data_IF_723776722102
#
_entry.id   IF_723776722102
#
_cell.length_a   1.000
_cell.length_b   1.000
_cell.length_c   1.000
_cell.angle_alpha   90.00
_cell.angle_beta   90.00
_cell.angle_gamma   90.00
#
_symmetry.space_group_name_H-M   'P 1'
#
loop_
_entity.id
_entity.type
_entity.pdbx_description
1 polymer ?
#
# COMPACT_ATOMS: atom_id res chain seq x y z
N UNK A 1 9.85 -3.88 -22.51
CA UNK A 1 9.54 -2.78 -21.82
C UNK A 1 9.22 -3.80 -20.45
N UNK A 2 10.11 -3.24 -18.98
CA UNK A 2 9.61 -4.44 -17.69
C UNK A 2 8.75 -3.74 -17.07
N UNK A 3 7.64 -4.11 -17.24
CA UNK A 3 6.41 -3.33 -16.23
C UNK A 3 6.51 -2.94 -15.06
N UNK A 4 6.75 -2.20 -14.52
CA UNK A 4 7.17 -2.05 -13.09
C UNK A 4 5.99 -2.60 -12.41
N UNK A 5 6.03 -3.26 -11.40
CA UNK A 5 5.38 -4.37 -11.02
C UNK A 5 4.38 -3.33 -9.58
N UNK A 6 5.03 -2.17 -9.50
CA UNK A 6 4.52 -1.63 -8.59
C UNK A 6 3.58 -0.38 -9.34
N UNK A 7 3.44 -0.63 -10.55
CA UNK A 7 1.92 0.67 -11.41
C UNK A 7 1.35 0.28 -11.80
N UNK A 8 0.27 -0.73 -11.01
CA UNK A 8 -1.13 -1.22 -11.32
C UNK A 8 -1.81 0.54 -11.15
N UNK A 9 -1.58 1.43 -10.85
CA UNK A 9 -2.57 2.64 -10.29
C UNK A 9 -3.15 3.57 -11.92
N UNK A 10 -4.30 3.78 -11.60
CA UNK A 10 -5.21 4.25 -12.54
C UNK A 10 -4.24 5.75 -12.95
N UNK A 11 -4.41 5.58 -14.18
CA UNK A 11 -4.11 7.16 -14.60
C UNK A 11 -4.76 8.36 -14.50
N UNK A 12 -4.39 9.42 -14.23
CA UNK A 12 -5.04 10.58 -14.19
C UNK A 12 -5.90 10.69 -12.78
N UNK A 13 -5.18 10.11 -11.57
CA UNK A 13 -5.77 10.04 -10.48
C UNK A 13 -4.62 10.70 -9.62
N UNK A 14 -4.78 11.74 -8.56
CA UNK A 14 -3.81 12.10 -7.89
C UNK A 14 -3.80 11.23 -6.69
N UNK A 15 -2.30 10.03 -6.55
CA UNK A 15 -2.18 9.43 -5.27
C UNK A 15 -0.92 9.69 -4.64
N UNK A 16 -1.02 9.44 -3.55
CA UNK A 16 0.31 9.44 -2.63
C UNK A 16 -0.19 8.34 -1.77
N UNK A 17 1.28 8.12 -1.29
CA UNK A 17 1.32 7.03 -0.44
C UNK A 17 2.63 6.53 0.11
N UNK A 18 3.06 5.77 1.01
CA UNK A 18 3.95 5.25 2.00
C UNK A 18 4.00 3.62 1.87
N UNK A 19 5.21 2.92 1.85
CA UNK A 19 5.24 1.78 2.55
C UNK A 19 5.84 1.93 3.65
N UNK A 20 5.92 0.64 4.86
CA UNK A 20 6.40 0.59 5.92
C UNK A 20 6.34 -1.29 5.45
N UNK A 21 7.85 -1.25 6.55
CA UNK A 21 8.19 -3.02 6.93
C UNK A 21 8.68 -3.17 8.34
N UNK A 22 7.74 -4.01 9.78
CA UNK A 22 7.78 -3.55 10.83
C UNK A 22 8.51 -5.34 10.58
N UNK A 23 9.97 -5.42 11.80
CA UNK A 23 9.99 -6.58 12.01
C UNK A 23 9.15 -7.20 13.71
N UNK A 24 8.90 -8.07 13.50
CA UNK A 24 7.74 -8.71 14.88
C UNK A 24 8.07 -8.83 15.70
N UNK A 25 8.07 -8.68 17.10
CA UNK A 25 8.26 -8.95 18.62
C UNK A 25 8.22 -10.07 18.73
N UNK A 26 9.39 -10.91 19.27
CA UNK A 26 9.46 -12.12 20.14
C UNK A 26 8.75 -11.78 21.46
N UNK A 27 8.17 -12.83 22.05
CA UNK A 27 7.29 -12.96 23.30
C UNK A 27 8.33 -12.82 24.10
N UNK A 28 9.96 -13.42 24.11
CA UNK A 28 10.88 -13.31 25.22
C UNK A 28 11.89 -12.01 25.20
N UNK A 29 11.14 -11.26 23.82
CA UNK A 29 12.46 -10.13 23.23
C UNK A 29 12.74 -9.76 22.32
N UNK A 30 13.40 -8.70 22.11
CA UNK A 30 13.84 -8.41 20.43
C UNK A 30 13.23 -8.88 19.23
N UNK A 31 13.72 -9.26 18.08
CA UNK A 31 12.56 -9.31 16.91
C UNK A 31 12.98 -10.93 16.00
N UNK A 32 11.90 -10.89 15.62
CA UNK A 32 12.09 -12.59 14.39
C UNK A 32 12.85 -11.88 13.55
N UNK A 33 13.96 -12.64 13.11
CA UNK A 33 15.01 -12.62 11.38
C UNK A 33 14.38 -12.43 10.55
N UNK A 34 13.15 -12.74 10.30
CA UNK A 34 12.37 -13.21 9.32
C UNK A 34 10.80 -13.35 9.27
N UNK A 35 9.95 -12.95 10.68
CA UNK A 35 9.21 -12.30 10.43
C UNK A 35 8.52 -10.74 10.13
N UNK A 36 7.97 -10.15 9.51
CA UNK A 36 7.71 -8.67 9.18
C UNK A 36 5.99 -8.31 8.88
N UNK A 37 5.77 -7.32 9.79
CA UNK A 37 4.78 -6.66 9.58
C UNK A 37 4.68 -6.04 8.30
N UNK A 38 3.32 -6.00 6.94
CA UNK A 38 4.17 -4.72 5.87
C UNK A 38 2.55 -4.12 5.90
N UNK A 39 3.24 -2.70 5.73
CA UNK A 39 2.37 -1.67 5.31
C UNK A 39 1.80 -0.86 4.48
N UNK A 40 1.29 -0.52 3.93
CA UNK A 40 1.34 0.72 3.11
C UNK A 40 -0.30 2.28 3.40
N UNK A 41 0.07 3.11 3.44
CA UNK A 41 -0.78 3.91 4.03
C UNK A 41 -0.82 5.40 2.70
N UNK A 42 -2.00 5.52 2.22
CA UNK A 42 -2.03 6.58 1.37
C UNK A 42 -3.67 6.90 1.26
N UNK A 43 -3.24 7.95 0.31
CA UNK A 43 -4.90 8.73 -0.19
C UNK A 43 -5.18 8.83 -1.73
N UNK A 44 -6.23 9.24 -1.47
CA UNK A 44 -6.69 9.72 -3.31
C UNK A 44 -7.29 11.19 -3.64
N UNK A 45 -6.58 11.78 -4.03
CA UNK A 45 -7.71 12.93 -4.59
C UNK A 45 -6.81 14.35 -4.70
N UNK A 46 -5.70 14.44 -4.79
CA UNK A 46 -4.76 15.73 -4.81
C UNK A 46 -4.68 16.17 -3.19
N UNK A 47 -5.08 17.99 -3.41
CA UNK A 47 -4.78 18.38 -2.11
C UNK A 47 -5.82 19.01 -1.11
N UNK A 48 -7.29 17.80 -1.62
CA UNK A 48 -8.41 17.80 -0.85
C UNK A 48 -8.52 16.17 -1.37
N UNK A 49 -7.89 15.65 -0.23
CA UNK A 49 -8.67 13.85 -0.51
C UNK A 49 -9.48 13.32 0.05
N UNK A 50 -10.05 12.48 -0.88
CA UNK A 50 -11.27 12.12 -0.85
C UNK A 50 -11.22 10.68 0.08
N UNK A 51 -10.33 10.03 -0.14
CA UNK A 51 -10.05 8.58 0.83
C UNK A 51 -8.72 8.67 1.28
N UNK A 52 -8.58 7.83 2.49
CA UNK A 52 -7.26 7.60 3.21
C UNK A 52 -7.34 6.29 3.20
N UNK A 53 -6.35 5.40 2.91
CA UNK A 53 -6.22 4.18 2.85
C UNK A 53 -5.01 3.39 3.54
N UNK A 54 -5.36 2.40 4.66
CA UNK A 54 -4.31 1.91 5.31
C UNK A 54 -4.66 0.22 5.00
N UNK A 55 -3.17 -0.56 4.41
CA UNK A 55 -3.01 -1.51 4.49
C UNK A 55 -2.01 -2.25 5.52
N UNK A 56 -2.73 -3.07 6.09
CA UNK A 56 -1.69 -3.85 7.30
C UNK A 56 -1.65 -5.16 6.88
N UNK A 57 -0.75 -6.10 5.89
CA UNK A 57 -0.36 -7.27 6.29
C UNK A 57 0.12 -7.83 7.14
N UNK A 58 -0.11 -8.98 8.50
CA UNK A 58 0.31 -9.13 8.95
C UNK A 58 0.91 -10.64 8.78
N UNK A 59 2.50 -10.88 8.93
CA UNK A 59 3.15 -11.44 8.95
C UNK A 59 3.58 -12.40 7.62
N UNK A 60 3.29 -11.84 6.36
CA UNK A 60 3.35 -12.40 5.13
C UNK A 60 4.55 -13.28 4.64
N UNK A 61 4.82 -14.09 4.33
CA UNK A 61 6.07 -15.06 3.78
C UNK A 61 6.68 -14.01 2.91
N UNK A 62 7.57 -13.10 3.58
CA UNK A 62 7.99 -11.74 2.60
C UNK A 62 8.85 -11.38 3.53
N UNK A 63 10.46 -11.72 3.57
CA UNK A 63 11.19 -10.87 4.50
C UNK A 63 11.91 -9.54 3.96
N UNK A 64 11.72 -8.68 5.15
CA UNK A 64 12.55 -7.49 4.78
C UNK A 64 11.53 -6.83 3.98
N UNK A 65 10.69 -7.00 3.13
CA UNK A 65 9.88 -6.47 1.94
C UNK A 65 8.50 -6.29 2.23
N UNK A 66 7.82 -7.05 3.15
CA UNK A 66 6.60 -6.87 3.69
C UNK A 66 5.40 -5.59 2.98
N UNK A 67 6.14 -4.73 3.48
CA UNK A 67 5.42 -3.38 2.84
C UNK A 67 5.38 -3.39 1.52
N UNK A 68 6.62 -3.06 0.26
CA UNK A 68 6.25 -2.82 -0.89
C UNK A 68 6.14 -4.22 -1.67
N UNK A 69 5.79 -6.10 -1.00
CA UNK A 69 5.61 -6.83 -2.09
C UNK A 69 4.35 -7.39 -1.41
N UNK A 70 3.92 -6.94 0.06
CA UNK A 70 2.13 -7.41 0.13
C UNK A 70 1.50 -6.20 0.38
N UNK A 71 1.74 -5.05 1.04
CA UNK A 71 0.89 -4.12 0.92
C UNK A 71 0.63 -3.30 -0.21
N UNK A 72 1.68 -3.00 -0.77
CA UNK A 72 1.35 -1.89 -1.80
C UNK A 72 0.41 -2.49 -3.03
N UNK A 73 0.63 -3.69 -3.63
CA UNK A 73 -0.18 -4.32 -4.87
C UNK A 73 -1.04 -4.74 -4.38
N UNK A 74 -1.25 -4.81 -2.47
CA UNK A 74 -3.08 -4.54 -2.23
C UNK A 74 -3.75 -3.24 -2.45
N UNK A 75 -2.99 -2.22 -1.95
CA UNK A 75 -3.04 -0.68 -2.21
C UNK A 75 -3.58 -0.35 -3.23
N UNK A 76 -3.03 -0.60 -4.02
CA UNK A 76 -3.17 -0.20 -5.45
C UNK A 76 -4.65 -0.76 -6.51
N UNK A 77 -4.96 -2.56 -5.55
CA UNK A 77 -6.25 -3.15 -6.20
C UNK A 77 -7.47 -2.17 -5.57
N UNK A 78 -7.45 -1.85 -4.13
CA UNK A 78 -8.10 -1.31 -3.51
C UNK A 78 -8.19 0.33 -3.96
N UNK A 79 -7.71 1.57 -4.02
CA UNK A 79 -7.82 2.07 -5.11
C UNK A 79 -8.67 1.97 -6.56
N UNK A 80 -8.06 1.50 -7.10
CA UNK A 80 -8.60 1.05 -8.45
C UNK A 80 -10.30 0.88 -8.07
N UNK A 81 -10.21 0.08 -7.17
CA UNK A 81 -11.80 -0.24 -7.03
C UNK A 81 -12.98 0.60 -6.64
N UNK A 82 -11.92 1.42 -5.65
CA UNK A 82 -12.58 2.74 -5.19
C UNK A 82 -13.01 3.64 -6.18
N UNK A 83 -12.15 3.59 -7.07
CA UNK A 83 -12.20 4.44 -8.52
C UNK A 83 -13.11 4.15 -9.15
N UNK A 84 -13.51 2.98 -9.58
CA UNK A 84 -14.33 2.51 -10.52
C UNK A 84 -15.59 2.08 -9.87
N UNK A 85 -16.12 1.61 -8.71
CA UNK A 85 -16.93 1.84 -7.82
C UNK A 85 -17.60 3.17 -7.16
N UNK A 86 -16.84 3.81 -6.89
CA UNK A 86 -17.37 5.09 -6.15
C UNK A 86 -17.43 6.99 -6.77
N UNK A 87 -17.66 6.53 -7.87
CA UNK A 87 -17.37 7.86 -8.78
C UNK A 87 -16.70 9.02 -8.43
N UNK A 88 -15.27 8.32 -8.06
CA UNK A 88 -13.98 9.59 -7.94
C UNK A 88 -13.65 10.28 -8.65
N UNK A 89 -14.30 11.81 -8.77
CA UNK A 89 -13.57 12.50 -9.40
C UNK A 89 -12.27 12.64 -9.94
N UNK A 90 -12.09 12.41 -11.16
CA UNK A 90 -10.25 12.45 -11.58
C UNK A 90 -10.33 13.60 -11.26
N UNK A 91 -8.97 14.14 -10.67
CA UNK A 91 -8.28 15.24 -10.52
C UNK A 91 -7.29 15.28 -11.58
N UNK A 92 -7.07 15.50 -12.80
CA UNK A 92 -6.17 15.97 -13.58
C UNK A 92 -5.57 17.21 -12.61
N UNK A 93 -4.57 17.85 -12.14
CA UNK A 93 -3.73 18.95 -12.18
C UNK A 93 -4.41 19.66 -13.33
#
# INVERSE_FOLDING_TARGET
>A
ARKNRYTNMRPGYVIGGKTGTAQITRPEGGYYEDKYNGTFIGFVGGDKPQYTIVVLVREPKIPGYAGSQAAAPIFSNVVNMLIDSLAVTPKTT
#
